data_IF_019732092855
#
_entry.id   IF_019732092855
#
_cell.length_a   1.000
_cell.length_b   1.000
_cell.length_c   1.000
_cell.angle_alpha   90.00
_cell.angle_beta   90.00
_cell.angle_gamma   90.00
#
_symmetry.space_group_name_H-M   'P 1'
#
loop_
_entity.id
_entity.type
_entity.pdbx_description
1 polymer ?
#
# COMPACT_ATOMS: atom_id res chain seq x y z
N UNK A 1 5.90 -8.33 -12.26
CA UNK A 1 5.14 -8.81 -11.14
C UNK A 1 4.41 -7.77 -10.90
N UNK A 2 3.04 -8.29 -10.51
CA UNK A 2 1.95 -7.51 -10.33
C UNK A 2 1.92 -7.54 -8.49
N UNK A 3 1.81 -6.00 -8.01
CA UNK A 3 1.71 -6.06 -6.79
C UNK A 3 0.11 -4.95 -6.22
N UNK A 4 -0.37 -5.80 -5.84
CA UNK A 4 -1.95 -5.32 -5.29
C UNK A 4 -1.40 -3.87 -4.10
N UNK A 5 -1.79 -2.83 -4.44
CA UNK A 5 -1.98 -1.62 -3.68
C UNK A 5 -3.47 -1.08 -2.88
N UNK A 6 -3.36 -0.95 -1.26
CA UNK A 6 -4.38 -0.83 -0.91
C UNK A 6 -4.24 0.43 -0.37
N UNK A 7 -5.53 1.71 -0.96
CA UNK A 7 -5.53 2.69 -0.44
C UNK A 7 -6.86 2.91 0.75
N UNK A 8 -6.54 4.31 1.79
CA UNK A 8 -7.52 4.05 2.68
C UNK A 8 -9.10 4.56 2.01
N UNK A 9 -9.61 4.33 0.57
CA UNK A 9 -10.50 4.92 -0.20
C UNK A 9 -11.18 4.05 -0.76
N UNK A 10 -10.46 3.01 -0.34
CA UNK A 10 -11.38 1.18 -1.34
C UNK A 10 -10.53 1.36 -2.56
N UNK A 11 -9.86 2.34 -2.98
CA UNK A 11 -9.14 1.81 -4.21
C UNK A 11 -8.06 0.85 -4.10
N UNK A 12 -8.15 -0.37 -4.17
CA UNK A 12 -7.86 -1.50 -4.48
C UNK A 12 -7.01 -1.27 -6.54
N UNK A 13 -5.85 -0.69 -6.65
CA UNK A 13 -4.85 -0.64 -7.74
C UNK A 13 -4.16 -1.55 -7.73
N UNK A 14 -3.51 -1.77 -8.65
CA UNK A 14 -2.20 -2.69 -8.87
C UNK A 14 -1.54 -2.24 -9.61
N UNK A 15 -0.16 -2.53 -9.10
CA UNK A 15 1.00 -2.12 -9.63
C UNK A 15 1.95 -2.78 -10.27
N UNK A 16 2.31 -2.48 -11.92
CA UNK A 16 3.57 -3.63 -12.39
C UNK A 16 4.60 -2.96 -12.05
N UNK A 17 5.74 -3.77 -11.35
CA UNK A 17 6.67 -3.32 -10.96
C UNK A 17 7.61 -4.63 -11.43
N UNK A 18 9.29 -4.10 -11.40
CA UNK A 18 10.21 -5.42 -11.23
C UNK A 18 10.72 -5.90 -10.17
N UNK A 19 10.04 -5.05 -8.58
CA UNK A 19 10.57 -5.63 -7.72
C UNK A 19 9.35 -4.97 -6.84
N UNK A 20 9.38 -5.49 -5.19
CA UNK A 20 8.51 -5.12 -4.45
C UNK A 20 9.12 -3.42 -4.02
N UNK A 21 10.37 -3.14 -3.83
CA UNK A 21 11.11 -1.82 -3.37
C UNK A 21 10.34 -1.07 -4.93
N UNK A 22 10.39 -1.13 -5.75
CA UNK A 22 10.42 -0.28 -7.17
C UNK A 22 8.97 -0.04 -6.89
N UNK A 23 8.20 -0.89 -6.86
CA UNK A 23 6.81 -0.76 -6.51
C UNK A 23 6.28 0.10 -5.33
N UNK A 24 7.13 -0.04 -4.00
CA UNK A 24 6.73 1.07 -2.80
C UNK A 24 7.44 2.10 -3.48
N UNK A 25 8.52 2.38 -3.89
CA UNK A 25 8.85 3.45 -4.55
C UNK A 25 8.22 4.64 -5.65
N UNK A 26 7.18 3.61 -6.34
CA UNK A 26 6.00 4.10 -7.53
C UNK A 26 5.21 4.52 -6.52
N UNK A 27 4.46 3.86 -5.25
CA UNK A 27 3.44 4.29 -4.81
C UNK A 27 4.08 5.52 -3.86
N UNK A 28 5.15 5.55 -3.23
CA UNK A 28 5.19 6.93 -2.06
C UNK A 28 5.31 7.89 -3.23
N UNK A 29 5.85 7.83 -4.62
CA UNK A 29 6.13 9.14 -5.41
C UNK A 29 4.56 9.66 -5.71
N UNK A 30 3.91 8.25 -5.83
CA UNK A 30 2.57 8.60 -6.27
C UNK A 30 1.24 9.76 -5.28
N UNK A 31 1.67 8.88 -3.87
CA UNK A 31 1.26 8.99 -2.21
C UNK A 31 2.42 9.63 -1.43
N UNK A 32 2.92 10.94 -1.65
CA UNK A 32 4.39 11.55 -0.89
C UNK A 32 3.94 11.85 0.35
N UNK A 33 2.29 12.22 0.43
CA UNK A 33 1.90 12.67 1.80
C UNK A 33 1.20 11.43 2.92
N UNK A 34 1.47 9.85 2.16
CA UNK A 34 1.14 9.27 2.74
C UNK A 34 2.07 7.90 3.25
N UNK A 35 2.02 7.35 4.70
CA UNK A 35 2.62 6.25 4.72
C UNK A 35 2.45 5.30 4.11
N UNK A 36 3.93 4.46 3.30
CA UNK A 36 3.54 3.25 2.21
C UNK A 36 4.08 2.73 3.00
N UNK A 37 3.92 0.79 3.35
CA UNK A 37 4.66 -0.21 3.60
C UNK A 37 3.83 -1.33 2.61
N UNK A 38 4.47 -2.63 2.71
CA UNK A 38 4.19 -3.91 2.66
C UNK A 38 4.60 -4.63 3.56
N UNK A 39 3.16 -5.69 3.04
CA UNK A 39 3.37 -6.96 4.13
C UNK A 39 4.55 -8.25 3.22
N UNK A 40 4.17 -9.17 4.06
CA UNK A 40 5.09 -10.42 4.08
C UNK A 40 4.14 -11.24 2.69
N UNK A 41 2.71 -10.85 2.57
CA UNK A 41 1.97 -11.12 1.20
C UNK A 41 2.57 -10.47 -0.08
N UNK A 42 3.48 -9.47 0.27
CA UNK A 42 3.59 -8.62 -1.03
C UNK A 42 2.55 -7.39 -1.47
N UNK A 43 1.73 -7.44 -0.33
CA UNK A 43 0.03 -6.34 -0.78
C UNK A 43 1.27 -4.77 -0.35
N UNK A 44 0.80 -3.91 -0.98
CA UNK A 44 1.28 -2.61 -0.20
C UNK A 44 -0.17 -1.96 0.17
N UNK A 45 0.71 -1.35 1.02
CA UNK A 45 -0.87 -0.60 2.07
C UNK A 45 -0.28 1.33 2.04
N UNK A 46 -1.16 1.76 1.63
CA UNK A 46 -1.44 3.31 1.77
C UNK A 46 -2.12 3.81 3.02
N UNK A 47 -0.86 3.94 3.87
CA UNK A 47 -1.98 4.78 4.94
C UNK A 47 -1.86 6.40 5.03
N UNK A 48 -3.06 6.83 5.70
CA UNK A 48 -2.98 8.10 6.27
C UNK A 48 -1.54 8.02 7.51
N UNK A 49 -0.96 9.40 7.05
CA UNK A 49 0.29 9.60 8.27
C UNK A 49 -0.38 9.73 9.43
N UNK A 50 -1.77 9.91 9.70
CA UNK A 50 -2.50 10.97 11.09
C UNK A 50 -3.14 8.94 11.27
N UNK A 51 -2.74 7.94 11.23
CA UNK A 51 -3.33 6.67 11.14
C UNK A 51 -2.16 5.68 11.43
N UNK A 52 -2.17 4.70 12.54
CA UNK A 52 -1.05 3.86 13.18
C UNK A 52 -1.30 2.81 11.48
N UNK A 53 -0.18 2.60 11.60
CA UNK A 53 0.70 1.84 10.43
C UNK A 53 -0.01 0.22 10.68
N UNK A 54 -0.52 -0.20 12.02
CA UNK A 54 -0.85 -1.64 12.21
C UNK A 54 -2.42 -1.51 12.38
N UNK A 55 -2.98 -0.36 12.47
CA UNK A 55 -4.74 -0.25 12.37
C UNK A 55 -5.33 -0.03 11.11
N UNK A 56 -3.92 0.84 9.92
CA UNK A 56 -4.28 0.59 8.80
C UNK A 56 -4.15 -0.25 7.74
N UNK A 57 -3.03 -1.32 7.96
CA UNK A 57 -2.82 -2.93 7.47
C UNK A 57 -4.00 -3.57 8.00
N UNK A 58 -4.69 -3.65 9.18
CA UNK A 58 -5.56 -4.51 9.57
C UNK A 58 -7.04 -4.39 9.04
N UNK A 59 -7.42 -2.91 8.79
CA UNK A 59 -8.67 -2.39 8.08
C UNK A 59 -8.65 -2.53 6.87
N UNK A 60 -7.66 -2.28 6.13
CA UNK A 60 -7.42 -2.75 4.52
C UNK A 60 -7.40 -4.46 4.43
N UNK A 61 -6.58 -5.09 5.01
CA UNK A 61 -6.38 -6.07 4.50
C UNK A 61 -8.23 -7.21 4.91
N UNK A 62 -8.80 -6.38 6.51
CA UNK A 62 -10.46 -7.15 6.29
C UNK A 62 -11.12 -6.39 5.46
N UNK A 63 -11.33 -5.66 4.44
CA UNK A 63 -12.06 -4.81 3.70
C UNK A 63 -12.17 -5.24 1.91
N UNK A 64 -12.63 -7.12 2.27
CA UNK A 64 -12.44 -7.80 1.77
C UNK A 64 -14.32 -8.59 1.09
#
# INVERSE_FOLDING_TARGET
MLYSVKGPVDQCDEINANSLDDALTSVKNKHPEKHVAADASETIYVCNTAEELEACQARLRDAH
#
